data_IF_052177096455
#
_entry.id   IF_052177096455
#
_cell.length_a   1.000
_cell.length_b   1.000
_cell.length_c   1.000
_cell.angle_alpha   90.00
_cell.angle_beta   90.00
_cell.angle_gamma   90.00
#
_symmetry.space_group_name_H-M   'P 1'
#
loop_
_entity.id
_entity.type
_entity.pdbx_description
1 polymer ?
#
# COMPACT_ATOMS: atom_id res chain seq x y z
N UNK A 1 -3.09 13.91 0.64
CA UNK A 1 -3.45 13.23 -0.58
C UNK A 1 -3.81 14.61 -0.97
N UNK A 2 -2.43 14.90 -1.64
CA UNK A 2 -3.06 16.27 -2.68
C UNK A 2 -3.57 15.34 -4.48
N UNK A 3 -4.63 16.03 -5.07
CA UNK A 3 -5.25 15.66 -6.35
C UNK A 3 -3.81 16.33 -7.23
N UNK A 4 -3.54 15.16 -8.54
CA UNK A 4 -2.82 15.31 -9.16
C UNK A 4 -1.26 14.80 -9.26
N UNK A 5 -0.82 14.23 -8.11
CA UNK A 5 0.33 13.28 -7.98
C UNK A 5 0.65 12.20 -8.44
N UNK A 6 1.15 11.81 -9.22
CA UNK A 6 1.62 10.94 -9.79
C UNK A 6 3.29 10.56 -9.66
N UNK A 7 3.21 9.11 -9.17
CA UNK A 7 4.61 8.27 -9.47
C UNK A 7 4.97 8.50 -10.92
N UNK A 8 6.26 9.06 -11.13
CA UNK A 8 6.43 9.76 -12.64
C UNK A 8 7.89 8.23 -12.80
N UNK A 9 8.08 9.08 -13.79
CA UNK A 9 9.21 8.65 -14.34
C UNK A 9 10.44 8.27 -13.47
N UNK A 10 10.99 9.14 -12.90
CA UNK A 10 11.82 9.57 -12.08
C UNK A 10 11.65 8.61 -10.96
N UNK A 11 10.76 8.23 -10.31
CA UNK A 11 10.47 7.28 -9.17
C UNK A 11 10.78 6.04 -9.77
N UNK A 12 10.58 5.71 -10.67
CA UNK A 12 10.31 3.96 -11.83
C UNK A 12 12.17 3.99 -11.97
N UNK A 13 12.54 4.76 -12.38
CA UNK A 13 13.89 5.20 -12.85
C UNK A 13 15.07 4.60 -11.27
N UNK A 14 14.53 5.49 -10.40
CA UNK A 14 15.51 5.22 -9.32
C UNK A 14 14.94 4.04 -8.08
N UNK A 15 13.91 3.71 -8.87
CA UNK A 15 13.62 1.73 -8.09
C UNK A 15 14.25 0.72 -8.44
N UNK A 16 14.41 1.15 -10.05
CA UNK A 16 15.27 0.10 -10.40
C UNK A 16 16.63 0.39 -10.62
N UNK A 17 16.82 1.17 -10.64
CA UNK A 17 18.16 1.74 -10.12
C UNK A 17 19.06 0.72 -8.82
N UNK A 18 18.42 1.15 -8.19
CA UNK A 18 18.64 0.56 -6.92
C UNK A 18 18.17 -0.63 -6.75
N UNK A 19 17.33 -1.86 -7.65
CA UNK A 19 17.11 -2.73 -7.58
C UNK A 19 18.70 -3.26 -8.52
N UNK A 20 19.40 -2.99 -9.35
CA UNK A 20 20.62 -3.59 -9.82
C UNK A 20 21.84 -3.33 -9.04
N UNK A 21 21.75 -2.27 -8.08
CA UNK A 21 23.07 -2.13 -7.28
C UNK A 21 22.93 -2.68 -6.43
N UNK A 22 21.58 -3.48 -5.47
CA UNK A 22 21.44 -4.30 -4.85
C UNK A 22 21.39 -5.72 -5.13
N UNK A 23 21.24 -5.85 -6.49
CA UNK A 23 20.82 -7.38 -7.23
C UNK A 23 22.94 -7.76 -7.79
N UNK A 24 23.33 -6.76 -7.40
CA UNK A 24 25.14 -7.25 -7.41
C UNK A 24 25.91 -7.80 -6.61
N UNK A 25 24.62 -7.74 -5.21
CA UNK A 25 25.54 -8.01 -3.94
C UNK A 25 24.41 -8.98 -2.99
N UNK A 26 23.29 -9.49 -3.84
CA UNK A 26 22.37 -10.07 -3.51
C UNK A 26 20.94 -10.97 -4.80
N UNK A 27 20.80 -12.26 -4.35
CA UNK A 27 19.97 -12.67 -5.24
C UNK A 27 18.87 -12.09 -5.23
N UNK A 28 18.02 -11.53 -6.45
CA UNK A 28 17.01 -10.36 -6.14
C UNK A 28 16.24 -11.31 -7.52
N UNK A 29 14.72 -11.63 -7.07
CA UNK A 29 14.71 -12.20 -8.43
C UNK A 29 13.57 -11.39 -9.21
N UNK A 30 13.21 -9.93 -8.44
CA UNK A 30 12.55 -8.93 -9.42
C UNK A 30 12.12 -7.27 -8.47
N UNK A 31 11.50 -6.81 -8.80
CA UNK A 31 11.23 -5.23 -8.20
C UNK A 31 9.77 -4.85 -8.23
N UNK A 32 9.38 -4.43 -7.13
CA UNK A 32 7.90 -3.75 -7.58
C UNK A 32 8.01 -2.62 -7.21
N UNK A 33 7.57 -1.64 -7.76
CA UNK A 33 7.19 0.00 -7.23
C UNK A 33 5.63 0.18 -7.07
N UNK A 34 5.36 0.26 -5.59
CA UNK A 34 3.74 0.14 -5.25
C UNK A 34 3.24 1.58 -4.78
N UNK A 35 2.31 2.42 -5.70
CA UNK A 35 1.82 3.59 -4.76
C UNK A 35 0.16 3.43 -4.86
N UNK A 36 -0.31 4.31 -3.72
CA UNK A 36 -1.25 4.53 -3.63
C UNK A 36 -2.49 5.62 -4.19
N UNK A 37 -1.54 6.09 -5.45
CA UNK A 37 -1.90 6.73 -6.14
C UNK A 37 -1.78 6.07 -7.84
N UNK A 38 -1.50 6.95 -8.84
CA UNK A 38 -1.77 6.32 -10.37
C UNK A 38 -0.11 6.89 -10.87
N UNK A 39 0.39 5.78 -11.67
CA UNK A 39 1.63 6.11 -12.40
C UNK A 39 1.41 7.16 -13.62
N UNK A 40 2.56 7.68 -13.83
CA UNK A 40 2.59 8.20 -15.47
C UNK A 40 3.16 7.35 -16.48
N UNK A 41 2.17 8.17 -17.45
CA UNK A 41 2.34 7.41 -19.11
C UNK A 41 3.89 6.65 -19.11
N UNK A 42 5.05 7.40 -18.81
CA UNK A 42 6.44 7.38 -19.09
C UNK A 42 7.03 6.54 -18.18
N UNK A 43 6.26 6.28 -16.83
CA UNK A 43 6.55 5.51 -15.78
C UNK A 43 6.07 3.83 -16.02
N UNK A 44 4.75 3.99 -16.46
CA UNK A 44 4.58 2.41 -17.31
C UNK A 44 5.38 2.17 -18.31
N UNK A 45 5.54 2.77 -19.35
CA UNK A 45 6.53 2.90 -20.28
C UNK A 45 7.91 2.33 -20.25
N UNK A 46 8.52 2.91 -19.17
CA UNK A 46 9.65 2.52 -18.42
C UNK A 46 9.67 1.41 -17.93
N UNK A 47 8.73 0.97 -16.90
CA UNK A 47 8.73 -0.42 -16.11
C UNK A 47 8.11 -1.63 -17.17
N UNK A 48 7.63 -1.53 -18.15
CA UNK A 48 7.48 -2.28 -18.92
C UNK A 48 8.89 -2.63 -19.74
N UNK A 49 9.25 -1.81 -20.33
CA UNK A 49 10.41 -2.19 -21.02
C UNK A 49 11.80 -2.69 -19.94
N UNK A 50 11.59 -2.64 -18.83
CA UNK A 50 12.85 -2.79 -17.59
C UNK A 50 13.08 -4.08 -17.00
N UNK A 51 11.25 -4.36 -17.24
CA UNK A 51 10.45 -5.74 -16.27
C UNK A 51 10.65 -5.22 -15.10
N UNK A 52 10.25 -3.89 -14.47
CA UNK A 52 9.87 -3.29 -12.94
C UNK A 52 8.09 -3.08 -13.33
N UNK A 53 8.14 -4.29 -11.91
CA UNK A 53 6.24 -4.49 -11.45
C UNK A 53 5.76 -3.39 -11.03
N UNK A 54 4.48 -3.13 -11.22
CA UNK A 54 3.74 -1.85 -10.44
C UNK A 54 2.74 -2.57 -9.82
N UNK A 55 2.21 -1.73 -9.13
CA UNK A 55 1.15 -1.98 -8.47
C UNK A 55 0.81 -0.40 -7.98
N UNK A 56 -0.25 -0.01 -8.58
CA UNK A 56 -1.30 1.50 -7.92
C UNK A 56 -2.50 0.97 -7.38
N UNK A 57 -3.07 2.43 -7.44
CA UNK A 57 -4.62 2.46 -6.52
C UNK A 57 -5.15 1.79 -7.40
N UNK A 58 -5.47 1.90 -9.16
CA UNK A 58 -6.01 1.53 -9.80
C UNK A 58 -5.26 0.26 -11.40
N UNK A 59 -4.06 0.24 -10.81
CA UNK A 59 -3.14 -0.26 -11.81
C UNK A 59 -2.25 -1.94 -11.05
N UNK A 60 -2.38 -2.59 -12.05
CA UNK A 60 -2.80 -2.82 -13.21
C UNK A 60 -4.47 -2.65 -13.47
N UNK A 61 -4.73 -2.16 -14.82
CA UNK A 61 -6.66 -2.31 -14.51
C UNK A 61 -7.18 -3.55 -13.99
N UNK A 62 -8.03 -3.50 -13.28
CA UNK A 62 -8.96 -4.37 -12.75
C UNK A 62 -8.23 -5.72 -11.58
N UNK A 63 -6.61 -5.19 -11.61
CA UNK A 63 -6.27 -5.64 -10.28
C UNK A 63 -4.93 -4.76 -9.64
N UNK A 64 -5.46 -3.63 -8.90
CA UNK A 64 -4.78 -2.12 -8.60
C UNK A 64 -5.02 -2.61 -6.88
N UNK A 65 -4.68 -1.75 -6.27
CA UNK A 65 -4.17 -1.95 -4.72
C UNK A 65 -5.89 -1.84 -4.33
N UNK A 66 -6.75 -0.51 -4.84
CA UNK A 66 -7.58 -0.99 -4.21
C UNK A 66 -9.02 -2.45 -4.57
N UNK A 67 -8.64 -2.85 -5.79
CA UNK A 67 -9.45 -4.14 -6.20
C UNK A 67 -9.20 -5.21 -4.75
N UNK A 68 -7.44 -5.65 -4.58
CA UNK A 68 -6.75 -6.24 -3.87
C UNK A 68 -7.24 -5.86 -2.48
N UNK A 69 -7.38 -4.87 -2.15
CA UNK A 69 -8.15 -4.42 -0.72
C UNK A 69 -9.10 -5.03 -0.54
N UNK A 70 -9.93 -4.15 -1.66
CA UNK A 70 -11.93 -5.06 -1.07
C UNK A 70 -11.79 -6.66 -1.26
N UNK A 71 -10.94 -7.43 -2.29
CA UNK A 71 -10.91 -8.44 -2.27
C UNK A 71 -10.31 -9.64 -1.07
N UNK A 72 -9.45 -9.04 -0.07
CA UNK A 72 -8.54 -9.56 0.82
C UNK A 72 -9.44 -8.82 2.14
N UNK A 73 -10.54 -8.28 1.98
CA UNK A 73 -11.18 -7.22 3.38
C UNK A 73 -9.87 -6.88 4.41
N UNK A 74 -8.79 -6.59 3.85
CA UNK A 74 -7.49 -6.22 4.48
C UNK A 74 -7.59 -5.10 4.35
N UNK A 75 -8.34 -4.02 5.07
CA UNK A 75 -8.15 -2.52 5.37
C UNK A 75 -7.41 -2.00 6.28
N UNK A 76 -6.68 -1.01 5.82
CA UNK A 76 -5.65 -0.33 6.47
C UNK A 76 -6.35 0.46 7.57
N UNK A 77 -5.42 0.26 8.95
CA UNK A 77 -6.28 0.78 10.27
C UNK A 77 -6.14 2.15 10.68
N UNK A 78 -5.85 2.91 9.39
CA UNK A 78 -6.18 4.42 9.35
C UNK A 78 -7.86 4.74 8.97
N UNK A 79 -8.37 3.73 8.34
CA UNK A 79 -9.27 3.86 8.04
C UNK A 79 -10.55 4.42 9.74
N UNK A 80 -9.63 3.77 10.54
CA UNK A 80 -10.45 4.74 11.51
C UNK A 80 -9.68 6.27 12.01
N UNK A 81 -9.02 6.59 12.00
CA UNK A 81 -8.75 8.11 11.93
C UNK A 81 -10.05 8.35 11.93
N UNK A 82 -10.53 9.55 13.07
CA UNK A 82 -11.42 10.70 13.48
C UNK A 82 -12.00 9.41 14.58
N UNK A 83 -12.35 7.95 14.31
CA UNK A 83 -13.31 7.14 15.48
C UNK A 83 -12.26 6.99 16.43
N UNK A 84 -11.28 6.54 16.64
CA UNK A 84 -9.94 6.62 17.46
C UNK A 84 -8.79 7.73 17.73
N UNK A 85 -7.95 8.13 18.18
CA UNK A 85 -7.32 9.01 18.63
C UNK A 85 -5.88 8.30 17.54
N UNK A 86 -5.55 9.74 17.26
CA UNK A 86 -4.25 9.57 16.24
C UNK A 86 -3.17 9.06 17.06
N UNK A 87 -3.00 9.02 18.53
CA UNK A 87 -1.91 7.90 19.36
C UNK A 87 -2.30 7.27 19.23
N UNK A 88 -3.47 6.58 19.49
CA UNK A 88 -4.36 5.50 19.88
C UNK A 88 -4.05 4.45 17.91
N UNK A 89 -4.06 5.34 16.60
CA UNK A 89 -3.61 4.29 15.78
C UNK A 89 -2.18 4.33 15.74
N UNK A 90 -0.87 4.99 16.40
CA UNK A 90 0.10 5.44 16.42
C UNK A 90 0.41 4.00 17.25
N UNK A 91 -0.06 3.82 18.23
CA UNK A 91 0.47 2.94 18.86
C UNK A 91 0.10 1.61 18.74
N UNK A 92 -1.33 0.88 17.89
CA UNK A 92 -1.43 -0.08 17.31
C UNK A 92 -0.23 -0.54 16.26
N UNK A 93 -0.13 0.69 15.68
CA UNK A 93 1.28 0.26 14.28
C UNK A 93 2.32 0.11 14.68
N UNK A 94 2.32 0.52 15.89
CA UNK A 94 4.04 0.02 16.85
C UNK A 94 3.84 -1.35 17.09
N UNK A 95 2.25 -1.27 17.83
CA UNK A 95 2.42 -3.08 18.19
C UNK A 95 1.95 -3.81 16.94
N UNK A 96 2.53 -3.88 15.75
CA UNK A 96 2.15 -4.61 14.35
C UNK A 96 1.04 -4.73 14.20
N UNK A 97 -0.23 -3.75 14.03
CA UNK A 97 -1.73 -3.88 13.80
C UNK A 97 -1.50 -2.80 12.89
N UNK A 98 -1.75 -3.35 11.40
CA UNK A 98 -1.54 -2.13 9.91
C UNK A 98 -3.21 -2.53 9.76
N UNK A 99 -3.60 -3.30 9.75
CA UNK A 99 -4.85 -3.96 9.13
C UNK A 99 -6.17 -3.72 10.31
N UNK A 100 -7.19 -3.77 10.05
CA UNK A 100 -8.89 -3.59 10.93
C UNK A 100 -8.53 -5.43 10.59
N UNK A 101 -8.21 -6.39 9.73
CA UNK A 101 -8.54 -7.47 10.38
C UNK A 101 -7.35 -8.11 11.02
N UNK A 102 -6.81 -7.68 11.53
CA UNK A 102 -5.37 -7.79 13.14
C UNK A 102 -6.27 -7.71 13.92
N UNK A 103 -6.52 -6.48 14.00
CA UNK A 103 -7.44 -6.04 15.11
C UNK A 103 -8.71 -7.35 15.60
N UNK A 104 -9.41 -8.05 14.66
CA UNK A 104 -10.02 -9.29 14.53
C UNK A 104 -9.67 -10.22 15.10
N UNK A 105 -8.58 -10.71 14.49
CA UNK A 105 -7.90 -11.90 14.48
C UNK A 105 -7.18 -11.62 15.97
N UNK A 106 -6.10 -10.74 16.14
CA UNK A 106 -5.73 -10.75 17.33
C UNK A 106 -6.45 -10.21 18.41
N UNK A 107 -7.59 -10.40 18.59
CA UNK A 107 -9.07 -9.94 19.36
C UNK A 107 -8.19 -8.69 20.10
N UNK A 108 -7.60 -7.51 19.52
CA UNK A 108 -7.57 -6.27 20.44
C UNK A 108 -9.15 -5.23 20.71
N UNK A 109 -8.88 -4.89 21.31
CA UNK A 109 -9.71 -3.90 22.14
C UNK A 109 -9.97 -2.48 21.35
N UNK A 110 -10.84 -2.08 20.60
CA UNK A 110 -11.05 -0.23 20.38
C UNK A 110 -11.78 -0.07 20.70
N UNK A 111 -12.13 1.36 20.41
CA UNK A 111 -13.27 1.88 21.01
C UNK A 111 -15.07 1.24 20.31
N UNK A 112 -15.81 1.17 20.86
CA UNK A 112 -17.25 1.02 20.20
C UNK A 112 -17.37 1.07 18.93
N UNK A 113 -17.32 2.60 18.75
CA UNK A 113 -17.67 3.28 17.34
C UNK A 113 -16.90 2.72 16.48
N UNK A 114 -15.77 2.48 16.83
CA UNK A 114 -14.89 1.78 15.81
C UNK A 114 -14.41 0.32 15.26
N UNK A 115 -14.84 -0.43 16.60
CA UNK A 115 -15.60 -1.79 16.17
C UNK A 115 -16.33 -2.10 15.88
N UNK A 116 -17.83 -1.03 15.37
CA UNK A 116 -19.54 -1.40 15.06
C UNK A 116 -18.12 -1.18 13.53
N UNK A 117 -17.72 -0.21 12.95
CA UNK A 117 -17.04 -0.08 11.41
C UNK A 117 -15.98 -0.89 11.68
N UNK A 118 -15.52 -1.47 11.91
CA UNK A 118 -14.49 -3.06 11.91
C UNK A 118 -15.53 -4.27 11.13
N UNK A 119 -17.09 -4.32 12.08
CA UNK A 119 -17.74 -4.75 11.71
C UNK A 119 -18.41 -5.34 10.69
N UNK A 120 -18.74 -3.50 9.65
CA UNK A 120 -19.62 -3.66 8.52
C UNK A 120 -18.47 -3.94 7.50
N UNK A 121 -17.33 -3.84 7.52
CA UNK A 121 -16.40 -3.87 6.31
C UNK A 121 -16.16 -4.87 5.62
#
# INVERSE_FOLDING_TARGET
NERGIYTGLKEAMYTYMRFLDIKEVRELKGVILVTNTKFSDQAIEFSRCYGLDLLGWKYPPGEGLEVKIEKSKMYPITVLSGLISESEIADLIKSGFVSTRDLIERKAEVGDDAMRVIRGL
#
